data_IF_761676368994
#
_entry.id   IF_761676368994
#
_cell.length_a   1.000
_cell.length_b   1.000
_cell.length_c   1.000
_cell.angle_alpha   90.00
_cell.angle_beta   90.00
_cell.angle_gamma   90.00
#
_symmetry.space_group_name_H-M   'P 1'
#
loop_
_entity.id
_entity.type
_entity.pdbx_description
1 polymer ?
#
# COMPACT_ATOMS: atom_id res chain seq x y z
N UNK A 1 20.89 12.70 36.72
CA UNK A 1 19.30 12.44 36.01
C UNK A 1 18.94 12.92 34.60
N UNK A 2 19.12 11.62 33.72
CA UNK A 2 19.28 11.76 32.51
C UNK A 2 18.10 12.30 31.84
N UNK A 3 18.64 13.87 31.00
CA UNK A 3 17.18 14.53 30.88
C UNK A 3 16.56 14.33 29.98
N UNK A 4 15.23 14.58 30.37
CA UNK A 4 14.24 14.31 29.20
C UNK A 4 14.88 14.15 27.81
N UNK A 5 15.25 15.03 27.20
CA UNK A 5 16.62 14.75 25.72
C UNK A 5 16.67 13.42 25.68
N UNK A 6 17.84 13.11 26.15
CA UNK A 6 18.34 12.01 26.32
C UNK A 6 17.68 10.53 26.45
N UNK A 7 16.71 10.76 26.83
CA UNK A 7 15.63 9.63 27.01
C UNK A 7 14.51 9.48 25.87
N UNK A 8 14.67 10.51 25.58
CA UNK A 8 13.90 10.93 24.41
C UNK A 8 14.96 10.46 22.60
N UNK A 9 16.09 10.78 22.57
CA UNK A 9 17.16 10.50 21.82
C UNK A 9 16.97 8.75 21.38
N UNK A 10 17.22 8.48 22.92
CA UNK A 10 17.56 6.73 23.03
C UNK A 10 16.16 6.36 22.30
N UNK A 11 14.70 6.42 22.89
CA UNK A 11 13.83 6.39 22.18
C UNK A 11 13.66 6.34 20.87
N UNK A 12 13.78 7.39 20.38
CA UNK A 12 14.35 7.35 18.96
C UNK A 12 14.98 6.76 18.30
N UNK A 13 16.26 6.39 18.81
CA UNK A 13 17.54 5.25 18.06
C UNK A 13 17.19 3.73 18.26
N UNK A 14 16.05 3.84 19.48
CA UNK A 14 15.75 2.27 19.37
C UNK A 14 14.79 2.09 18.42
N UNK A 15 13.46 2.88 18.44
CA UNK A 15 12.54 2.55 17.12
C UNK A 15 12.55 2.90 16.29
N UNK A 16 13.23 2.15 15.53
CA UNK A 16 13.30 2.11 13.54
C UNK A 16 12.42 1.74 12.90
N UNK A 17 11.54 2.56 12.23
CA UNK A 17 10.29 2.28 11.40
C UNK A 17 10.47 0.72 10.66
N UNK A 18 9.30 0.04 11.04
CA UNK A 18 9.65 -1.81 10.24
C UNK A 18 9.10 -0.99 8.78
N UNK A 19 10.00 -2.06 8.07
CA UNK A 19 9.55 -2.06 6.95
C UNK A 19 7.77 -3.00 6.82
N UNK A 20 6.39 -1.70 6.52
CA UNK A 20 5.55 -2.83 6.03
C UNK A 20 5.45 -3.54 4.71
N UNK A 21 4.69 -4.50 4.71
CA UNK A 21 4.61 -5.38 3.61
C UNK A 21 2.73 -5.03 3.17
N UNK A 22 2.30 -4.68 2.56
CA UNK A 22 0.67 -4.82 1.88
C UNK A 22 0.53 -5.89 0.67
N UNK A 23 -0.23 -6.77 1.15
CA UNK A 23 -0.28 -7.91 0.62
C UNK A 23 -1.90 -7.55 0.16
N UNK A 24 -1.89 -8.13 -0.97
CA UNK A 24 -3.48 -8.01 -1.53
C UNK A 24 -3.75 -9.50 -2.46
N UNK A 25 -4.43 -9.63 -2.25
CA UNK A 25 -5.13 -10.45 -2.75
C UNK A 25 -6.39 -10.17 -3.26
N UNK A 26 -5.94 -10.79 -4.81
CA UNK A 26 -7.19 -10.39 -6.14
C UNK A 26 -7.50 -11.76 -6.27
N UNK A 27 -9.28 -12.28 -6.77
CA UNK A 27 -9.61 -13.19 -7.27
C UNK A 27 -10.56 -12.29 -7.89
N UNK A 28 -10.77 -13.16 -9.20
CA UNK A 28 -11.77 -13.31 -10.48
C UNK A 28 -13.05 -13.58 -9.69
N UNK A 29 -14.23 -13.68 -10.05
CA UNK A 29 -15.73 -14.06 -9.83
C UNK A 29 -15.49 -15.79 -10.11
N UNK A 30 -14.65 -16.25 -11.02
CA UNK A 30 -15.05 -17.82 -11.45
C UNK A 30 -13.38 -18.89 -10.37
N UNK A 31 -12.84 -17.77 -9.66
CA UNK A 31 -12.19 -18.14 -8.87
C UNK A 31 -11.02 -18.04 -9.08
N UNK A 32 -10.52 -18.13 -10.38
CA UNK A 32 -8.97 -17.84 -11.03
C UNK A 32 -8.38 -17.01 -10.41
N UNK A 33 -7.08 -17.28 -9.93
CA UNK A 33 -6.18 -16.47 -8.89
C UNK A 33 -4.99 -15.66 -10.26
N UNK A 34 -5.90 -14.83 -10.94
CA UNK A 34 -4.52 -14.32 -11.73
C UNK A 34 -4.12 -13.19 -11.64
N UNK A 35 -2.44 -14.18 -11.02
CA UNK A 35 -1.49 -12.82 -10.30
C UNK A 35 -0.76 -12.00 -11.28
N UNK A 36 -1.52 -10.64 -11.40
CA UNK A 36 -0.48 -9.71 -12.36
C UNK A 36 -0.01 -8.06 -11.32
N UNK A 37 0.88 -7.55 -11.96
CA UNK A 37 1.73 -6.98 -11.03
C UNK A 37 1.35 -5.81 -10.22
N UNK A 38 1.13 -6.15 -8.80
CA UNK A 38 1.17 -4.84 -8.02
C UNK A 38 2.56 -4.30 -7.78
N UNK A 39 2.23 -2.73 -7.67
CA UNK A 39 3.23 -2.11 -7.15
C UNK A 39 2.38 -1.03 -5.70
N UNK A 40 2.83 -1.24 -4.92
CA UNK A 40 2.75 -0.51 -3.73
C UNK A 40 3.75 0.33 -3.65
N UNK A 41 3.47 1.57 -3.14
CA UNK A 41 4.42 2.79 -2.32
C UNK A 41 3.59 3.62 -1.47
N UNK A 42 4.32 3.37 -0.87
CA UNK A 42 3.75 3.60 1.13
C UNK A 42 4.12 5.08 1.38
N UNK A 43 5.00 5.39 0.40
CA UNK A 43 5.54 7.30 0.39
C UNK A 43 4.39 7.67 -0.10
N UNK A 44 4.19 7.87 -0.96
CA UNK A 44 2.86 8.30 -1.97
C UNK A 44 1.84 7.71 -1.75
N UNK A 45 1.15 6.75 -0.76
CA UNK A 45 0.21 6.42 0.07
C UNK A 45 -0.59 5.54 -1.57
N UNK A 46 -0.38 5.22 -2.27
CA UNK A 46 -0.95 4.86 -3.91
C UNK A 46 -0.38 3.43 -4.00
N UNK A 47 -1.28 2.81 -4.41
CA UNK A 47 -1.14 1.18 -5.30
C UNK A 47 -1.25 1.16 -7.07
N UNK A 48 -0.51 0.80 -7.58
CA UNK A 48 -1.09 0.58 -9.01
C UNK A 48 -1.28 -1.08 -9.14
N UNK A 49 -2.33 -1.23 -9.62
CA UNK A 49 -2.80 -2.21 -10.13
C UNK A 49 -3.05 -2.78 -11.49
N UNK A 50 -1.90 -3.84 -12.32
CA UNK A 50 -1.69 -4.25 -13.78
C UNK A 50 -2.11 -5.58 -13.97
N UNK A 51 -3.15 -5.74 -14.76
CA UNK A 51 -3.97 -7.22 -14.87
C UNK A 51 -4.41 -6.99 -16.03
N UNK A 52 -4.37 -7.73 -16.84
CA UNK A 52 -5.26 -8.52 -18.04
C UNK A 52 -6.36 -9.38 -17.91
N UNK A 53 -7.92 -8.69 -18.15
CA UNK A 53 -9.04 -9.74 -18.35
C UNK A 53 -9.49 -10.65 -18.96
N UNK A 54 -10.24 -11.46 -18.86
CA UNK A 54 -9.97 -12.71 -19.48
C UNK A 54 -10.89 -12.20 -21.18
N UNK A 55 -11.08 -11.35 -21.38
CA UNK A 55 -11.17 -10.72 -22.73
C UNK A 55 -10.17 -10.43 -23.54
N UNK A 56 -8.51 -10.25 -22.63
CA UNK A 56 -7.43 -9.74 -23.48
C UNK A 56 -7.18 -8.08 -22.89
N UNK A 57 -8.27 -8.26 -22.89
CA UNK A 57 -8.09 -5.93 -22.10
C UNK A 57 -7.11 -5.89 -21.21
N UNK A 58 -6.03 -5.50 -21.13
CA UNK A 58 -5.11 -4.61 -20.37
C UNK A 58 -5.75 -4.05 -19.37
N UNK A 59 -6.03 -3.89 -17.60
CA UNK A 59 -6.31 -2.63 -17.13
C UNK A 59 -4.75 -2.37 -16.15
N UNK A 60 -4.87 -1.56 -16.39
CA UNK A 60 -3.93 -0.34 -15.07
C UNK A 60 -5.00 0.37 -14.23
N UNK A 61 -4.90 0.13 -12.95
CA UNK A 61 -5.66 1.08 -11.75
C UNK A 61 -4.92 1.51 -10.87
N UNK A 62 -4.91 3.01 -10.94
CA UNK A 62 -4.00 3.98 -9.70
C UNK A 62 -5.15 3.87 -8.44
N UNK A 63 -4.69 3.48 -7.77
CA UNK A 63 -5.79 3.80 -6.07
C UNK A 63 -4.64 4.77 -5.34
N UNK A 64 -5.06 5.93 -5.48
CA UNK A 64 -4.49 7.20 -4.34
C UNK A 64 -5.41 7.28 -3.35
N UNK A 65 -4.86 6.97 -1.93
CA UNK A 65 -5.75 6.48 -0.24
C UNK A 65 -5.17 8.35 -0.03
N UNK A 66 -4.19 9.57 -0.47
CA UNK A 66 -4.58 11.01 0.13
C UNK A 66 -6.22 11.63 -0.65
N UNK A 67 -6.41 11.30 -1.93
CA UNK A 67 -8.10 11.64 -1.88
C UNK A 67 -9.16 10.78 -0.95
N UNK A 68 -9.53 11.71 -0.22
CA UNK A 68 -11.06 11.63 0.68
C UNK A 68 -11.99 11.02 -0.09
N UNK A 69 -12.90 9.93 0.52
CA UNK A 69 -13.76 9.18 0.06
C UNK A 69 -14.38 10.29 -0.85
N UNK A 70 -14.44 10.11 -2.23
CA UNK A 70 -15.42 11.07 -2.93
C UNK A 70 -16.67 10.54 -3.19
N UNK A 71 -17.90 11.06 -2.16
CA UNK A 71 -19.42 11.03 -1.44
C UNK A 71 -19.66 11.56 -2.76
N UNK A 72 -19.97 10.87 -4.10
CA UNK A 72 -21.42 11.65 -5.13
C UNK A 72 -22.27 11.17 -4.04
N UNK A 73 -23.04 12.84 -4.33
CA UNK A 73 -24.38 12.84 -3.90
C UNK A 73 -25.17 12.51 -5.24
#
# INVERSE_FOLDING_TARGET
MLGAAATALLWACLVQPAPAQLIINVRNAGGDLLRERLLANTSDETITLEFQRADGTHVTQLIDFRAGPVIQD
#
